data_IF_733182562546
#
_entry.id   IF_733182562546
#
_cell.length_a   1.000
_cell.length_b   1.000
_cell.length_c   1.000
_cell.angle_alpha   90.00
_cell.angle_beta   90.00
_cell.angle_gamma   90.00
#
_symmetry.space_group_name_H-M   'P 1'
#
loop_
_entity.id
_entity.type
_entity.pdbx_description
1 polymer ?
#
# COMPACT_ATOMS: atom_id res chain seq x y z
N UNK A 1 12.19 18.20 5.13
CA UNK A 1 12.02 17.74 6.02
C UNK A 1 11.55 15.85 5.61
N UNK A 2 12.48 15.32 6.56
CA UNK A 2 12.05 13.59 6.15
C UNK A 2 10.67 13.57 7.06
N UNK A 3 9.97 12.75 6.53
CA UNK A 3 8.68 11.82 7.67
C UNK A 3 8.96 10.78 7.91
N UNK A 4 8.46 10.80 9.55
CA UNK A 4 8.54 9.30 9.84
C UNK A 4 6.98 9.51 9.99
N UNK A 5 7.28 7.41 9.87
CA UNK A 5 5.57 7.15 10.10
C UNK A 5 5.53 5.60 10.67
N UNK A 6 4.54 5.66 11.66
CA UNK A 6 4.53 4.20 12.31
C UNK A 6 3.10 3.53 12.11
N UNK A 7 3.58 1.68 12.17
CA UNK A 7 2.07 1.28 12.36
C UNK A 7 1.93 0.98 13.94
N UNK A 8 0.74 1.41 14.39
CA UNK A 8 0.78 0.99 16.20
C UNK A 8 0.07 0.20 16.25
N UNK A 9 0.46 -0.64 17.68
CA UNK A 9 -0.48 -1.74 18.14
C UNK A 9 -0.85 -1.17 19.55
N UNK A 10 -2.26 -0.87 19.52
CA UNK A 10 -2.41 -0.76 20.98
C UNK A 10 -3.00 -1.48 21.82
N UNK A 11 -3.34 -2.70 21.43
CA UNK A 11 -2.91 -3.98 22.57
C UNK A 11 -1.50 -4.25 23.14
N UNK A 12 -0.69 -4.35 22.69
CA UNK A 12 0.87 -4.69 22.76
C UNK A 12 1.42 -3.22 22.79
N UNK A 13 0.81 -1.52 22.55
CA UNK A 13 1.51 -0.61 22.70
C UNK A 13 2.84 -0.31 21.76
N UNK A 14 2.76 -1.45 21.16
CA UNK A 14 3.96 -1.40 20.29
C UNK A 14 3.78 -0.23 18.86
N UNK A 15 5.38 0.38 18.66
CA UNK A 15 5.12 1.49 17.54
C UNK A 15 5.99 0.64 16.34
N UNK A 16 5.78 0.37 15.53
CA UNK A 16 6.74 -0.13 14.03
C UNK A 16 6.80 0.49 12.94
N UNK A 17 8.12 1.16 12.49
CA UNK A 17 8.45 2.03 12.25
C UNK A 17 8.41 1.65 10.34
N UNK A 18 7.44 2.76 9.80
CA UNK A 18 7.28 1.98 7.82
C UNK A 18 8.57 2.79 7.65
N UNK A 19 9.53 1.94 6.85
CA UNK A 19 10.67 2.33 6.52
C UNK A 19 10.37 3.52 5.07
N UNK A 20 11.49 3.91 4.49
CA UNK A 20 11.45 4.76 3.24
C UNK A 20 9.76 5.52 3.14
N UNK A 21 9.15 5.82 4.00
CA UNK A 21 7.86 6.25 4.05
C UNK A 21 8.26 7.42 3.13
N UNK A 22 7.14 8.15 1.92
CA UNK A 22 7.39 9.38 0.88
C UNK A 22 7.27 10.52 2.01
N UNK A 23 7.88 11.28 1.42
CA UNK A 23 7.56 13.02 2.36
C UNK A 23 6.72 13.28 1.79
N UNK A 24 5.52 13.49 1.31
CA UNK A 24 4.65 13.99 0.88
C UNK A 24 3.07 12.80 0.41
N UNK A 25 3.33 11.92 1.86
CA UNK A 25 2.04 11.32 1.86
C UNK A 25 0.79 11.69 1.66
N UNK A 26 -0.31 11.40 1.04
CA UNK A 26 -1.60 12.31 0.80
C UNK A 26 -2.22 11.35 1.99
N UNK A 27 -1.97 9.95 2.26
CA UNK A 27 -3.20 9.19 2.47
C UNK A 27 -2.38 7.49 2.91
N UNK A 28 -3.15 6.67 3.21
CA UNK A 28 -2.89 5.29 3.40
C UNK A 28 -4.57 4.64 3.46
N UNK A 29 -4.08 3.69 2.93
CA UNK A 29 -5.33 2.69 3.24
C UNK A 29 -4.83 0.92 3.19
N UNK A 30 -5.78 0.07 4.26
CA UNK A 30 -5.47 -0.90 4.04
C UNK A 30 -5.75 -2.04 3.12
N UNK A 31 -5.64 -3.62 3.32
CA UNK A 31 -6.27 -4.02 2.12
C UNK A 31 -7.29 -4.70 3.29
N UNK A 32 -8.98 -4.60 2.85
CA UNK A 32 -9.55 -5.15 3.41
C UNK A 32 -10.28 -6.58 3.09
N UNK A 33 -9.51 -7.46 2.08
CA UNK A 33 -9.44 -8.78 1.90
C UNK A 33 -8.53 -9.52 3.14
N UNK A 34 -9.35 -10.22 3.72
CA UNK A 34 -8.72 -11.45 4.51
C UNK A 34 -7.65 -11.55 4.75
N UNK A 35 -7.08 -12.67 3.93
CA UNK A 35 -5.82 -13.52 3.42
C UNK A 35 -4.63 -12.06 3.59
N UNK A 36 -5.10 -10.71 3.08
CA UNK A 36 -3.89 -9.52 2.62
C UNK A 36 -4.02 -8.82 3.55
N UNK A 37 -4.69 -8.97 4.88
CA UNK A 37 -5.39 -8.03 6.13
C UNK A 37 -3.53 -7.11 6.64
N UNK A 38 -2.70 -8.02 6.51
CA UNK A 38 -1.46 -7.26 7.19
C UNK A 38 -1.07 -5.94 5.66
N UNK A 39 -0.99 -6.09 4.26
CA UNK A 39 -0.80 -5.17 3.33
C UNK A 39 -1.49 -3.89 3.37
N UNK A 40 -0.89 -2.99 3.19
CA UNK A 40 -1.47 -1.34 2.94
C UNK A 40 -0.66 -0.82 2.25
N UNK A 41 -1.13 0.77 1.45
CA UNK A 41 -0.46 1.41 0.41
C UNK A 41 -0.74 2.68 1.51
N UNK A 42 0.55 2.95 1.19
CA UNK A 42 1.05 4.39 1.53
C UNK A 42 0.81 5.21 0.58
N UNK A 43 0.32 6.37 -0.29
CA UNK A 43 0.71 7.19 -1.43
C UNK A 43 0.64 8.63 -1.41
N UNK A 44 0.99 8.79 -2.08
CA UNK A 44 1.40 10.58 -2.57
C UNK A 44 0.33 10.78 -4.08
N UNK A 45 0.82 12.12 -4.41
CA UNK A 45 0.39 12.48 -6.02
C UNK A 45 0.85 11.80 -7.34
N UNK A 46 1.98 11.15 -6.72
CA UNK A 46 2.32 10.47 -8.33
C UNK A 46 2.24 8.31 -7.77
N UNK A 47 2.32 8.22 -6.95
CA UNK A 47 2.66 6.68 -6.20
C UNK A 47 1.62 5.77 -5.27
N UNK A 48 1.62 4.69 -5.42
CA UNK A 48 1.54 3.77 -4.37
C UNK A 48 2.46 3.09 -4.00
N UNK A 49 3.13 3.47 -2.32
CA UNK A 49 3.39 2.32 -2.12
C UNK A 49 3.12 1.08 -1.49
N UNK A 50 3.54 -0.26 -1.79
CA UNK A 50 3.14 -1.26 -0.77
C UNK A 50 4.18 -1.56 0.56
N UNK A 51 3.40 -1.64 1.48
CA UNK A 51 4.13 -2.15 2.59
C UNK A 51 3.02 -3.63 3.20
N UNK A 52 4.23 -4.63 3.65
CA UNK A 52 3.63 -5.81 4.66
C UNK A 52 4.22 -5.63 5.91
N UNK A 53 2.97 -5.28 6.92
CA UNK A 53 3.42 -5.22 8.39
C UNK A 53 3.52 -6.76 8.73
N UNK A 54 4.91 -7.08 9.27
CA UNK A 54 5.02 -8.39 9.18
C UNK A 54 5.07 -8.38 11.44
N UNK A 55 3.92 -8.94 11.72
CA UNK A 55 3.69 -9.06 13.05
C UNK A 55 4.32 -10.15 14.05
N UNK A 56 4.71 -11.28 13.21
CA UNK A 56 5.44 -12.44 13.69
C UNK A 56 6.32 -13.00 12.74
N UNK A 57 7.70 -12.69 13.78
CA UNK A 57 8.86 -13.22 12.53
C UNK A 57 10.06 -13.61 13.73
N UNK A 58 10.72 -14.10 13.52
CA UNK A 58 12.08 -14.47 13.75
C UNK A 58 13.08 -13.52 14.81
N UNK A 59 13.10 -12.32 13.41
CA UNK A 59 13.37 -10.93 13.67
C UNK A 59 12.41 -9.89 14.25
N UNK A 60 11.85 -10.49 15.16
CA UNK A 60 10.98 -9.11 15.57
C UNK A 60 9.75 -8.60 14.48
N UNK A 61 8.92 -7.95 14.43
CA UNK A 61 7.74 -7.06 14.19
C UNK A 61 8.75 -6.15 13.22
N UNK A 62 8.16 -6.20 12.38
CA UNK A 62 8.31 -4.92 11.17
C UNK A 62 8.20 -4.45 10.05
N UNK A 63 7.85 -3.65 9.54
CA UNK A 63 7.29 -2.99 8.01
C UNK A 63 8.33 -3.30 7.04
N UNK A 64 8.11 -3.98 6.07
CA UNK A 64 8.48 -3.99 4.73
C UNK A 64 7.74 -3.28 3.45
N UNK A 65 8.41 -2.51 2.37
CA UNK A 65 8.01 -2.19 1.51
C UNK A 65 8.19 -3.00 0.45
N UNK A 66 7.35 -3.53 -0.53
CA UNK A 66 7.23 -4.44 -1.23
C UNK A 66 7.17 -4.26 -2.63
N UNK A 67 6.36 -2.87 -2.66
CA UNK A 67 6.16 -2.91 -4.43
C UNK A 67 5.89 -1.14 -4.33
N UNK A 68 5.85 -0.56 -5.42
CA UNK A 68 5.48 0.91 -6.09
C UNK A 68 5.26 0.65 -7.13
N UNK A 69 3.42 0.95 -7.20
CA UNK A 69 2.68 1.21 -8.36
C UNK A 69 2.27 2.47 -8.46
N UNK A 70 2.77 2.80 -10.02
CA UNK A 70 2.38 4.13 -10.50
C UNK A 70 0.79 4.79 -10.20
N UNK A 71 0.51 5.86 -9.36
CA UNK A 71 -0.92 6.48 -9.50
C UNK A 71 -0.74 7.19 -10.55
N UNK A 72 -2.46 6.63 -11.64
CA UNK A 72 -2.80 7.46 -12.86
C UNK A 72 -3.24 9.27 -11.91
N UNK A 73 -2.62 9.79 -12.97
CA UNK A 73 -2.78 11.33 -13.07
C UNK A 73 -4.10 11.95 -12.35
N UNK A 74 -4.15 12.78 -11.26
CA UNK A 74 -5.48 13.30 -10.85
C UNK A 74 -7.04 12.70 -10.62
N UNK A 75 -5.57 11.03 -9.82
CA UNK A 75 -6.93 10.52 -9.37
C UNK A 75 -6.81 10.03 -7.89
N UNK A 76 -7.26 9.78 -6.83
CA UNK A 76 -7.68 9.56 -5.33
C UNK A 76 -7.67 8.07 -5.31
N UNK A 77 -6.98 7.14 -4.20
CA UNK A 77 -7.28 5.62 -3.68
C UNK A 77 -8.54 5.86 -2.93
N UNK A 78 -9.56 5.34 -2.95
CA UNK A 78 -10.68 5.00 -1.95
C UNK A 78 -10.56 3.92 -1.78
N UNK A 79 -10.58 2.69 -1.88
CA UNK A 79 -10.38 1.30 -1.16
C UNK A 79 -9.22 -0.07 -1.81
N UNK A 80 -8.84 -0.14 -1.04
CA UNK A 80 -7.91 -1.34 -1.25
C UNK A 80 -8.61 -2.90 -0.75
N UNK A 81 -8.74 -3.89 -1.66
CA UNK A 81 -9.18 -4.88 -1.44
C UNK A 81 -8.69 -6.15 -2.51
N UNK A 82 -7.80 -7.03 -1.65
CA UNK A 82 -7.29 -7.96 -2.48
C UNK A 82 -6.42 -7.78 -3.94
N UNK A 83 -5.33 -6.82 -3.20
CA UNK A 83 -4.51 -5.62 -3.96
C UNK A 83 -4.97 -5.32 -5.09
N UNK A 84 -6.34 -4.78 -5.30
CA UNK A 84 -7.08 -3.73 -6.51
C UNK A 84 -7.44 -2.24 -5.81
N UNK A 85 -7.07 -1.58 -6.46
CA UNK A 85 -7.59 -0.38 -5.65
C UNK A 85 -8.67 0.47 -6.24
N UNK A 86 -9.20 0.97 -6.04
CA UNK A 86 -10.50 1.47 -6.37
C UNK A 86 -9.84 3.09 -6.48
N UNK A 87 -10.14 4.16 -7.39
CA UNK A 87 -9.47 5.30 -7.79
C UNK A 87 -11.15 6.10 -7.99
N UNK A 88 -10.41 6.84 -7.64
CA UNK A 88 -11.67 8.12 -8.40
C UNK A 88 -11.32 9.32 -9.11
N UNK A 89 -11.45 9.39 -10.63
CA UNK A 89 -11.09 10.87 -11.41
C UNK A 89 -11.58 12.02 -10.73
N UNK A 90 -10.70 13.03 -10.92
CA UNK A 90 -11.53 14.54 -11.02
C UNK A 90 -12.95 14.66 -11.09
N UNK A 91 -13.62 14.05 -12.07
CA UNK A 91 -14.84 14.20 -12.36
C UNK A 91 -15.64 13.02 -11.93
N UNK A 92 -15.45 12.72 -10.63
CA UNK A 92 -15.77 11.49 -9.92
C UNK A 92 -16.40 9.84 -10.41
N UNK A 93 -15.57 9.87 -11.48
CA UNK A 93 -15.48 8.61 -12.11
C UNK A 93 -14.61 7.79 -11.42
N UNK A 94 -15.58 6.40 -10.99
CA UNK A 94 -14.21 5.57 -10.59
C UNK A 94 -13.99 4.32 -11.81
N UNK A 95 -13.05 3.79 -11.23
CA UNK A 95 -12.25 3.21 -11.80
C UNK A 95 -10.95 1.99 -10.81
N UNK A 96 -10.57 1.30 -11.46
CA UNK A 96 -9.86 0.45 -10.96
C UNK A 96 -7.84 0.69 -11.36
N UNK A 97 -7.23 -0.07 -10.37
CA UNK A 97 -5.94 -0.28 -11.01
C UNK A 97 -5.27 -1.25 -9.71
N UNK A 98 -4.53 -2.96 -10.41
CA UNK A 98 -4.17 -3.53 -9.54
C UNK A 98 -2.57 -3.42 -9.48
N UNK A 99 -2.66 -3.81 -8.04
CA UNK A 99 -0.88 -3.36 -7.34
C UNK A 99 -0.10 -4.09 -8.29
N UNK A 100 1.47 -3.72 -8.36
CA UNK A 100 2.36 -4.45 -8.99
C UNK A 100 3.09 -5.65 -8.52
N UNK A 101 2.63 -5.75 -7.34
CA UNK A 101 2.49 -6.76 -6.53
C UNK A 101 1.39 -7.71 -6.54
N UNK A 102 0.64 -7.66 -6.76
CA UNK A 102 -0.37 -8.60 -7.16
C UNK A 102 -0.93 -8.88 -8.48
N UNK A 103 0.12 -8.16 -9.65
CA UNK A 103 -0.67 -8.13 -10.93
C UNK A 103 0.10 -9.68 -11.00
N UNK A 104 -0.77 -10.45 -12.39
CA UNK A 104 0.33 -11.49 -13.14
C UNK A 104 0.52 -11.00 -13.76
N UNK A 105 1.77 -11.71 -14.10
CA UNK A 105 3.20 -11.31 -15.32
C UNK A 105 1.94 -11.56 -16.81
N UNK A 106 1.70 -11.00 -17.76
CA UNK A 106 0.98 -11.18 -18.81
C UNK A 106 1.66 -12.76 -19.59
N UNK A 107 0.98 -13.89 -19.77
CA UNK A 107 1.03 -15.24 -20.36
C UNK A 107 1.80 -15.16 -21.44
N UNK A 108 1.92 -14.19 -22.34
CA UNK A 108 2.83 -13.52 -23.78
C UNK A 108 4.00 -13.12 -22.74
N UNK A 109 5.05 -13.30 -22.13
CA UNK A 109 6.04 -13.17 -21.49
C UNK A 109 6.88 -14.45 -21.07
N UNK A 110 5.89 -15.62 -21.03
CA UNK A 110 6.85 -16.76 -21.11
C UNK A 110 6.25 -17.68 -22.29
N UNK A 111 7.00 -17.00 -23.68
CA UNK A 111 6.96 -17.80 -24.69
C UNK A 111 7.80 -17.53 -25.45
#
# INVERSE_FOLDING_TARGET
AKSDGYVYNPVTDDLVQIPDLPTLAAGVLWDTWHPDRNIFIVFDSENMYTYIHIRDSIKGQRVVRVGLTKLPTDQVPLVLHSGEVTLETSGGKLNSVSLSTHATAPVAAAL
#
